data_IF_242416967473
#
_entry.id   IF_242416967473
#
_cell.length_a   1.000
_cell.length_b   1.000
_cell.length_c   1.000
_cell.angle_alpha   90.00
_cell.angle_beta   90.00
_cell.angle_gamma   90.00
#
_symmetry.space_group_name_H-M   'P 1'
#
loop_
_entity.id
_entity.type
_entity.pdbx_description
1 polymer ?
#
# COMPACT_ATOMS: atom_id res chain seq x y z
N UNK A 1 -10.03 -6.60 11.35
CA UNK A 1 -10.81 -6.45 10.52
C UNK A 1 -11.85 -7.19 10.30
N UNK A 2 -12.89 -6.11 9.64
CA UNK A 2 -14.49 -6.76 9.93
C UNK A 2 -14.53 -6.92 8.26
N UNK A 3 -14.50 -7.90 7.80
CA UNK A 3 -15.04 -7.99 6.58
C UNK A 3 -16.37 -7.48 6.26
N UNK A 4 -16.06 -6.71 4.90
CA UNK A 4 -17.36 -5.89 4.62
C UNK A 4 -17.41 -7.03 2.96
N UNK A 5 -18.46 -8.00 3.39
CA UNK A 5 -18.08 -8.87 2.51
C UNK A 5 -19.18 -9.90 1.81
N UNK A 6 -20.52 -9.65 3.41
CA UNK A 6 -21.35 -10.47 3.75
C UNK A 6 -22.46 -9.56 3.29
N UNK A 7 -23.33 -10.11 2.96
CA UNK A 7 -24.69 -8.73 2.58
C UNK A 7 -25.62 -8.06 3.91
N UNK A 8 -25.31 -9.74 5.00
CA UNK A 8 -25.95 -8.71 6.44
C UNK A 8 -24.95 -7.82 7.00
N UNK A 9 -23.82 -7.81 6.91
CA UNK A 9 -22.63 -7.14 7.12
C UNK A 9 -23.07 -5.68 6.51
N UNK A 10 -23.08 -5.40 5.22
CA UNK A 10 -22.90 -4.41 4.63
C UNK A 10 -24.89 -3.72 4.90
N UNK A 11 -25.97 -4.47 5.03
CA UNK A 11 -26.77 -3.58 5.82
C UNK A 11 -26.57 -2.89 7.17
N UNK A 12 -25.98 -3.73 7.96
CA UNK A 12 -25.72 -3.13 9.23
C UNK A 12 -24.96 -2.36 9.24
N UNK A 13 -23.77 -2.01 8.03
CA UNK A 13 -23.07 -0.86 7.74
C UNK A 13 -23.66 0.38 7.48
N UNK A 14 -24.55 0.21 6.79
CA UNK A 14 -25.13 1.68 6.20
C UNK A 14 -26.23 1.90 7.30
N UNK A 15 -26.76 0.52 7.79
CA UNK A 15 -28.16 1.14 8.86
C UNK A 15 -26.83 2.15 9.72
N UNK A 16 -25.83 1.77 10.06
CA UNK A 16 -25.09 2.91 11.27
C UNK A 16 -24.71 3.92 10.96
N UNK A 17 -24.22 3.82 9.20
CA UNK A 17 -23.81 4.96 8.69
C UNK A 17 -25.40 6.32 8.70
N UNK A 18 -26.31 5.58 8.30
CA UNK A 18 -27.70 6.21 7.99
C UNK A 18 -27.91 7.14 9.77
N UNK A 19 -27.84 6.12 10.53
CA UNK A 19 -28.05 6.38 12.04
C UNK A 19 -27.09 7.40 12.64
N UNK A 20 -25.74 7.47 11.84
CA UNK A 20 -24.58 8.46 12.72
C UNK A 20 -25.26 9.98 11.69
N UNK A 21 -25.36 9.54 10.50
CA UNK A 21 -26.19 10.68 9.61
C UNK A 21 -27.02 11.41 10.51
N UNK A 22 -27.80 10.83 10.63
CA UNK A 22 -29.25 11.16 10.99
C UNK A 22 -29.23 11.73 11.94
N UNK A 23 -28.37 11.75 13.45
CA UNK A 23 -28.43 11.89 14.81
C UNK A 23 -27.23 12.86 14.74
N UNK A 24 -27.18 13.84 13.87
CA UNK A 24 -26.10 15.28 13.69
C UNK A 24 -26.85 16.14 15.12
N UNK A 25 -26.36 16.35 16.14
CA UNK A 25 -26.94 17.61 17.04
C UNK A 25 -26.08 18.89 17.27
N UNK A 26 -24.92 19.02 16.41
CA UNK A 26 -24.03 20.22 16.79
C UNK A 26 -22.77 19.93 15.72
N UNK A 27 -23.18 20.89 14.82
CA UNK A 27 -22.50 21.34 13.54
C UNK A 27 -21.66 22.48 13.24
N UNK A 28 -20.90 22.53 11.87
CA UNK A 28 -19.40 23.33 12.21
C UNK A 28 -18.93 23.21 13.21
N UNK A 29 -18.53 22.62 13.75
CA UNK A 29 -17.14 22.55 15.29
C UNK A 29 -16.04 23.76 14.54
N UNK A 30 -15.77 24.49 16.01
CA UNK A 30 -15.17 25.40 15.81
C UNK A 30 -14.18 25.29 17.21
N UNK A 31 -12.60 25.81 17.04
CA UNK A 31 -11.89 25.90 18.77
C UNK A 31 -11.96 27.20 18.52
N UNK A 32 -11.73 27.99 19.79
CA UNK A 32 -11.20 29.25 20.11
C UNK A 32 -10.32 29.57 20.94
N UNK A 33 -9.90 30.47 21.41
CA UNK A 33 -8.83 31.18 22.29
C UNK A 33 -7.01 29.91 22.20
N UNK A 34 -7.24 30.01 20.75
CA UNK A 34 -5.75 29.48 20.69
C UNK A 34 -4.86 30.26 20.36
N UNK A 35 -4.80 31.99 20.52
CA UNK A 35 -3.88 33.12 20.03
C UNK A 35 -2.80 32.85 19.92
N UNK A 36 -2.50 31.83 21.30
CA UNK A 36 -0.87 32.27 21.85
C UNK A 36 -0.67 31.23 21.51
N UNK A 37 -0.85 30.00 20.61
CA UNK A 37 -0.16 28.95 19.77
C UNK A 37 0.31 29.90 18.72
N UNK A 38 1.80 29.10 18.52
CA UNK A 38 2.69 29.66 17.59
C UNK A 38 2.78 28.80 16.29
N UNK A 39 2.71 27.59 16.68
CA UNK A 39 2.23 26.14 15.45
C UNK A 39 1.29 25.20 15.93
N UNK A 40 0.03 25.27 15.17
CA UNK A 40 -1.06 24.31 15.32
C UNK A 40 -1.13 23.22 14.33
N UNK A 41 -1.20 22.04 14.80
CA UNK A 41 -1.51 21.16 13.60
C UNK A 41 -2.81 20.46 14.35
N UNK A 42 -3.84 19.95 13.52
CA UNK A 42 -5.12 19.58 14.06
C UNK A 42 -5.37 18.59 12.99
N UNK A 43 -5.79 17.88 13.77
CA UNK A 43 -6.54 16.25 12.81
C UNK A 43 -7.96 15.58 13.71
N UNK A 44 -8.80 15.48 12.60
CA UNK A 44 -8.78 16.20 11.42
C UNK A 44 -9.10 16.99 11.52
N UNK A 45 -8.28 17.29 10.13
CA UNK A 45 -8.62 18.75 9.65
C UNK A 45 -9.42 19.42 9.26
N UNK A 46 -10.51 18.73 9.32
CA UNK A 46 -11.79 19.57 8.51
C UNK A 46 -12.47 18.98 9.61
N UNK A 47 -12.85 19.88 10.99
CA UNK A 47 -13.85 18.87 11.97
C UNK A 47 -14.54 18.67 11.54
N UNK A 48 -15.24 16.92 11.70
CA UNK A 48 -17.07 16.55 12.04
C UNK A 48 -17.61 17.15 12.04
N UNK A 49 -18.80 17.15 12.25
CA UNK A 49 -20.28 17.07 13.04
C UNK A 49 -20.53 16.17 13.91
N UNK A 50 -21.07 16.51 14.77
CA UNK A 50 -20.76 15.61 16.30
C UNK A 50 -22.03 15.13 16.35
N UNK A 51 -21.98 13.53 16.34
CA UNK A 51 -23.66 13.04 16.40
C UNK A 51 -23.23 12.20 17.64
N UNK A 52 -24.61 11.78 17.98
CA UNK A 52 -24.84 10.87 19.49
C UNK A 52 -24.29 9.46 19.05
N UNK A 53 -24.49 8.91 17.89
CA UNK A 53 -23.84 7.46 17.64
C UNK A 53 -23.01 7.51 17.80
N UNK A 54 -21.95 8.28 18.08
CA UNK A 54 -20.30 8.29 18.17
C UNK A 54 -19.97 9.37 18.29
N UNK A 55 -18.06 9.12 19.77
CA UNK A 55 -17.77 10.22 20.06
C UNK A 55 -16.67 10.74 18.74
N UNK A 56 -16.38 12.23 19.22
CA UNK A 56 -15.64 12.82 18.12
C UNK A 56 -14.18 12.86 18.90
N UNK A 57 -12.98 12.04 18.02
CA UNK A 57 -12.03 12.77 18.64
C UNK A 57 -11.50 13.27 17.63
N UNK A 58 -10.71 14.71 18.25
CA UNK A 58 -9.91 15.86 17.43
C UNK A 58 -8.67 15.97 18.41
N UNK A 59 -7.18 15.48 17.50
CA UNK A 59 -5.99 15.59 18.05
C UNK A 59 -5.32 16.20 17.53
N UNK A 60 -4.13 16.59 18.13
CA UNK A 60 -3.24 17.73 17.23
C UNK A 60 -1.81 18.16 17.78
N UNK A 61 -0.87 18.93 17.42
CA UNK A 61 0.26 19.17 17.73
C UNK A 61 0.66 20.46 18.04
N UNK A 62 0.96 21.05 19.12
CA UNK A 62 0.72 22.44 18.85
C UNK A 62 2.81 22.76 19.40
N UNK A 63 3.01 24.54 19.26
CA UNK A 63 4.34 24.75 19.47
C UNK A 63 3.50 25.92 20.70
N UNK A 64 4.07 26.01 21.90
CA UNK A 64 3.74 27.27 22.83
C UNK A 64 2.54 27.06 24.18
N UNK A 65 2.07 27.81 24.69
CA UNK A 65 1.69 27.18 25.79
C UNK A 65 -0.12 26.90 25.15
N UNK A 66 -0.61 26.02 25.83
CA UNK A 66 -2.34 25.61 25.27
C UNK A 66 -3.06 26.02 26.42
N UNK A 67 -4.12 26.87 26.34
CA UNK A 67 -4.51 27.50 27.05
C UNK A 67 -5.49 26.69 28.58
N UNK A 68 -5.90 26.92 29.26
CA UNK A 68 -6.48 26.47 30.37
C UNK A 68 -8.25 25.61 30.25
N UNK A 69 -8.74 26.90 29.37
CA UNK A 69 -9.79 26.31 28.95
C UNK A 69 -10.06 26.84 27.28
N UNK A 70 -10.55 25.80 26.23
CA UNK A 70 -10.72 25.49 25.23
C UNK A 70 -12.25 25.98 25.06
N UNK A 71 -12.66 27.01 23.91
CA UNK A 71 -14.12 27.45 24.05
C UNK A 71 -13.83 26.63 22.49
N UNK A 72 -15.07 26.00 22.55
CA UNK A 72 -15.77 25.40 21.68
C UNK A 72 -17.14 25.82 21.10
N UNK A 73 -17.19 25.84 19.59
CA UNK A 73 -18.63 26.39 19.02
C UNK A 73 -19.15 25.56 18.08
N UNK A 74 -20.25 25.99 17.74
CA UNK A 74 -20.93 24.97 16.36
C UNK A 74 -22.45 25.63 16.37
N UNK A 75 -23.19 25.34 15.72
CA UNK A 75 -24.59 25.29 14.80
C UNK A 75 -25.43 24.25 15.64
N UNK A 76 -26.36 24.47 16.53
CA UNK A 76 -27.64 23.67 16.75
C UNK A 76 -28.25 23.32 15.64
N UNK A 77 -29.64 22.29 16.04
CA UNK A 77 -30.35 22.13 14.90
C UNK A 77 -30.85 23.27 14.28
N UNK A 78 -31.35 24.14 15.07
CA UNK A 78 -32.48 25.21 15.14
C UNK A 78 -31.12 26.44 14.58
N UNK A 79 -30.54 26.40 14.12
CA UNK A 79 -29.00 26.99 13.52
C UNK A 79 -28.69 28.34 14.72
N UNK A 80 -29.46 27.97 16.17
CA UNK A 80 -28.51 28.80 16.70
C UNK A 80 -27.00 28.64 17.16
N UNK A 81 -26.56 29.81 17.78
CA UNK A 81 -24.81 29.81 17.96
C UNK A 81 -25.03 28.34 19.87
N UNK A 82 -24.15 27.69 19.18
CA UNK A 82 -23.90 27.13 20.79
C UNK A 82 -22.15 27.68 20.92
N UNK A 83 -21.90 27.74 22.19
CA UNK A 83 -20.64 28.01 23.01
C UNK A 83 -20.65 27.26 24.21
N UNK A 84 -19.32 26.29 24.33
CA UNK A 84 -19.01 25.65 25.47
C UNK A 84 -17.64 26.26 26.01
N UNK A 85 -17.71 26.19 26.85
CA UNK A 85 -15.67 26.06 27.67
C UNK A 85 -15.28 25.11 28.31
N UNK A 86 -14.53 24.19 27.55
CA UNK A 86 -13.74 22.85 28.01
C UNK A 86 -12.65 23.13 28.87
N UNK A 87 -12.56 23.01 30.15
CA UNK A 87 -11.37 22.51 31.11
C UNK A 87 -10.29 21.63 30.46
N UNK A 88 -9.29 22.29 30.48
CA UNK A 88 -8.02 21.17 30.16
C UNK A 88 -7.71 20.62 30.99
N UNK A 89 -6.94 19.34 31.03
CA UNK A 89 -6.40 18.93 31.81
C UNK A 89 -5.00 17.78 31.41
N UNK A 90 -4.05 18.49 32.07
CA UNK A 90 -2.84 17.91 31.65
C UNK A 90 -2.69 15.94 32.23
N UNK A 91 -2.49 15.38 31.55
CA UNK A 91 -2.10 14.07 31.48
C UNK A 91 -0.93 13.14 31.29
N UNK A 92 0.43 13.86 32.33
CA UNK A 92 1.52 13.95 31.57
C UNK A 92 1.76 12.05 31.28
N UNK A 93 1.45 11.27 32.00
CA UNK A 93 2.06 9.77 32.28
C UNK A 93 1.29 9.31 30.46
N UNK A 94 -0.32 9.88 30.03
CA UNK A 94 -0.42 9.45 29.00
C UNK A 94 0.19 9.50 27.73
N UNK A 95 0.67 8.57 27.05
CA UNK A 95 1.63 8.91 25.91
C UNK A 95 0.51 8.94 24.23
N UNK A 96 -0.55 10.06 24.40
CA UNK A 96 -1.29 10.44 23.68
C UNK A 96 -0.98 10.35 22.41
N UNK A 97 0.27 11.31 21.58
CA UNK A 97 0.92 11.07 20.68
C UNK A 97 1.14 9.80 20.09
N UNK A 98 1.61 8.83 20.52
CA UNK A 98 2.14 7.34 20.28
C UNK A 98 0.55 6.72 20.06
N UNK A 99 -0.46 6.63 20.99
CA UNK A 99 -1.74 6.14 20.66
C UNK A 99 -2.30 6.91 19.24
N UNK A 100 -2.35 8.12 19.17
CA UNK A 100 -2.95 8.70 17.54
C UNK A 100 -2.11 8.70 16.46
N UNK A 101 -0.76 8.69 16.44
CA UNK A 101 -0.23 8.75 15.71
C UNK A 101 -0.40 7.23 14.26
N UNK A 102 -1.43 6.52 15.02
CA UNK A 102 -1.54 5.21 13.59
C UNK A 102 -2.44 5.98 12.91
N UNK A 103 -3.82 7.00 13.67
CA UNK A 103 -4.80 7.44 12.98
C UNK A 103 -4.57 8.35 12.09
N UNK A 104 -3.60 9.31 12.93
CA UNK A 104 -2.67 10.81 12.25
C UNK A 104 -2.32 10.12 11.00
N UNK A 105 -1.34 9.00 10.71
CA UNK A 105 -0.66 8.31 9.61
C UNK A 105 -2.10 8.14 8.77
N UNK A 106 -3.12 7.39 9.12
CA UNK A 106 -4.12 7.20 8.28
C UNK A 106 -5.09 8.27 7.90
N UNK A 107 -5.49 9.08 8.47
CA UNK A 107 -5.80 10.16 7.64
C UNK A 107 -5.31 10.87 6.96
N UNK A 108 -3.59 11.01 6.95
CA UNK A 108 -2.52 11.82 6.25
C UNK A 108 -2.51 10.91 5.07
N UNK A 109 -2.18 9.72 5.34
CA UNK A 109 -2.60 8.64 3.79
C UNK A 109 -3.75 9.28 2.70
N UNK A 110 -4.64 9.13 3.62
CA UNK A 110 -6.25 9.60 2.66
C UNK A 110 -6.43 10.88 2.07
N UNK A 111 -5.65 11.71 2.46
CA UNK A 111 -5.13 13.13 2.19
C UNK A 111 -4.28 13.29 1.02
N UNK A 112 -2.85 12.28 1.45
CA UNK A 112 -1.56 12.39 0.44
C UNK A 112 -2.22 11.43 -0.98
N UNK A 113 -3.25 10.55 -0.66
CA UNK A 113 -4.04 9.83 -1.99
C UNK A 113 -4.99 10.35 -2.55
N UNK A 114 -5.65 11.58 -2.15
CA UNK A 114 -5.95 12.79 -3.21
C UNK A 114 -5.69 13.57 -3.47
N UNK A 115 -4.03 14.53 -3.00
CA UNK A 115 -3.52 15.49 -3.29
C UNK A 115 -2.39 15.22 -4.13
N UNK A 116 -1.93 13.74 -4.15
CA UNK A 116 -0.76 13.36 -4.63
C UNK A 116 0.39 14.17 -4.12
N UNK A 117 0.90 15.06 -2.98
CA UNK A 117 1.31 15.77 -2.57
C UNK A 117 3.04 15.43 -1.82
N UNK A 118 3.72 15.33 -2.32
CA UNK A 118 5.32 14.92 -2.34
C UNK A 118 5.76 15.05 -0.77
N UNK A 119 5.21 16.34 0.01
CA UNK A 119 4.98 16.92 1.43
C UNK A 119 4.78 15.80 2.52
N UNK A 120 3.22 15.30 1.69
CA UNK A 120 2.84 14.52 2.91
C UNK A 120 3.10 13.27 2.68
N UNK A 121 3.92 12.58 1.98
CA UNK A 121 4.36 11.44 1.61
C UNK A 121 5.71 11.28 1.86
N UNK A 122 6.51 12.12 2.37
CA UNK A 122 7.71 12.23 2.83
C UNK A 122 7.18 12.34 4.67
N UNK A 123 6.40 12.89 5.06
CA UNK A 123 5.89 12.89 5.95
C UNK A 123 5.43 12.05 6.52
N UNK A 124 4.46 11.43 6.08
CA UNK A 124 3.89 10.07 6.34
C UNK A 124 5.18 9.12 6.88
N UNK A 125 6.28 8.74 5.73
CA UNK A 125 7.22 7.75 5.81
C UNK A 125 7.70 8.44 7.03
N UNK A 126 8.51 8.90 7.18
CA UNK A 126 9.08 10.08 9.17
C UNK A 126 7.83 9.34 10.24
N UNK A 127 7.09 9.93 9.89
CA UNK A 127 5.89 9.73 11.20
C UNK A 127 5.84 8.04 10.98
N UNK A 128 5.67 7.46 10.23
CA UNK A 128 5.75 5.99 10.02
C UNK A 128 6.96 5.42 10.80
N UNK A 129 8.68 5.46 10.51
CA UNK A 129 9.39 5.42 11.10
C UNK A 129 9.63 5.61 12.06
N UNK A 130 9.35 6.92 12.54
CA UNK A 130 9.63 7.47 14.66
C UNK A 130 8.49 6.60 15.29
N UNK A 131 6.98 6.28 14.98
CA UNK A 131 6.20 5.70 15.82
C UNK A 131 5.98 4.11 15.59
N UNK A 132 7.30 3.70 14.93
CA UNK A 132 7.14 1.94 14.00
C UNK A 132 6.30 1.68 13.53
N UNK A 133 5.18 3.02 13.09
CA UNK A 133 4.08 2.16 12.66
C UNK A 133 3.96 1.64 10.64
N UNK A 134 3.34 0.49 10.18
CA UNK A 134 3.37 0.46 9.28
C UNK A 134 2.56 1.05 8.37
N UNK A 135 3.03 2.12 6.97
CA UNK A 135 2.33 2.74 6.48
C UNK A 135 2.10 3.01 4.60
N UNK A 136 1.52 3.03 3.71
CA UNK A 136 1.85 2.56 2.35
C UNK A 136 2.53 3.85 1.97
N UNK A 137 3.66 3.96 2.60
CA UNK A 137 4.97 4.87 2.03
C UNK A 137 5.98 4.03 2.76
N UNK A 138 6.07 3.11 3.49
CA UNK A 138 6.99 2.46 4.10
C UNK A 138 6.80 0.82 3.58
N UNK A 139 8.09 0.51 4.26
CA UNK A 139 8.51 -1.24 4.11
C UNK A 139 9.15 -1.88 5.46
N UNK A 140 8.74 -3.07 5.50
CA UNK A 140 9.53 -3.47 6.75
C UNK A 140 10.11 -4.71 6.77
N UNK A 141 11.63 -4.48 6.67
CA UNK A 141 12.64 -5.38 6.38
C UNK A 141 13.07 -5.77 7.66
N UNK A 142 13.46 -7.72 7.44
CA UNK A 142 13.79 -8.48 8.20
C UNK A 142 15.10 -8.59 7.51
N UNK A 143 16.39 -7.94 8.65
CA UNK A 143 17.79 -8.53 8.49
C UNK A 143 18.16 -9.26 9.39
N UNK A 144 18.69 -10.33 8.70
CA UNK A 144 19.97 -10.92 9.76
C UNK A 144 21.72 -10.52 9.69
N UNK A 145 21.01 -10.28 11.44
CA UNK A 145 22.80 -9.39 11.73
C UNK A 145 23.69 -10.81 12.58
N UNK A 146 24.39 -11.38 11.65
CA UNK A 146 25.68 -11.96 12.00
C UNK A 146 26.63 -11.51 13.66
N UNK A 147 25.76 -11.52 14.58
CA UNK A 147 26.40 -11.51 15.61
C UNK A 147 27.81 -11.66 15.70
N UNK A 148 28.85 -11.50 15.42
CA UNK A 148 30.17 -12.07 15.50
C UNK A 148 30.34 -12.53 16.87
N UNK A 149 29.90 -13.85 17.56
CA UNK A 149 30.52 -13.96 18.65
C UNK A 149 32.01 -13.92 18.59
N UNK A 150 32.69 -13.42 19.37
CA UNK A 150 34.35 -13.34 18.99
C UNK A 150 34.42 -13.93 20.65
N UNK A 151 34.70 -15.04 20.52
CA UNK A 151 35.07 -16.05 21.53
C UNK A 151 36.43 -15.88 21.71
N UNK A 152 36.62 -14.86 22.95
CA UNK A 152 38.08 -14.81 23.06
C UNK A 152 38.75 -16.40 23.23
N UNK A 153 39.62 -17.06 23.20
CA UNK A 153 39.85 -18.29 23.43
C UNK A 153 41.04 -17.47 23.99
N UNK A 154 41.60 -17.92 25.82
CA UNK A 154 43.00 -17.14 25.66
C UNK A 154 44.10 -17.93 26.25
N UNK A 155 44.48 -18.63 25.21
CA UNK A 155 45.48 -19.51 25.15
C UNK A 155 46.30 -19.67 23.42
N UNK A 156 46.87 -18.58 23.36
CA UNK A 156 47.95 -18.88 22.12
C UNK A 156 48.81 -17.75 22.25
N UNK A 157 49.65 -17.47 23.00
CA UNK A 157 50.89 -16.59 23.38
C UNK A 157 52.07 -16.64 22.17
N UNK A 158 52.23 -15.52 21.73
CA UNK A 158 53.44 -14.87 21.11
C UNK A 158 54.15 -15.65 19.90
N UNK A 159 53.90 -14.70 19.05
CA UNK A 159 55.34 -14.00 18.76
C UNK A 159 55.36 -12.95 17.25
N UNK A 160 56.13 -11.53 17.42
CA UNK A 160 56.66 -11.00 16.49
C UNK A 160 55.66 -10.34 15.26
N UNK A 161 56.05 -8.62 15.69
CA UNK A 161 56.22 -7.52 15.19
C UNK A 161 55.39 -7.12 13.71
N UNK A 162 54.88 -6.11 13.88
CA UNK A 162 54.94 -5.13 12.84
C UNK A 162 54.07 -4.85 11.60
N UNK A 163 53.17 -4.43 11.17
CA UNK A 163 52.76 -4.26 10.29
C UNK A 163 51.44 -3.51 10.40
N UNK A 164 51.06 -1.73 10.82
CA UNK A 164 49.42 -1.22 10.94
C UNK A 164 49.66 -1.17 9.52
N UNK A 165 48.18 -1.77 8.40
CA UNK A 165 47.90 -1.39 7.43
C UNK A 165 46.24 -1.48 7.71
N UNK A 166 45.87 -0.18 8.11
CA UNK A 166 44.36 0.03 8.26
C UNK A 166 43.08 -1.05 7.43
N UNK A 167 42.80 -1.80 8.13
CA UNK A 167 42.21 -2.66 8.26
C UNK A 167 40.18 -1.60 8.49
N UNK A 168 39.79 -1.59 7.50
CA UNK A 168 38.25 -0.20 7.32
C UNK A 168 37.81 -1.60 8.32
N UNK A 169 36.99 -1.47 9.03
CA UNK A 169 36.10 -2.10 9.73
C UNK A 169 35.06 -1.76 8.71
N UNK A 170 34.76 -3.09 7.77
CA UNK A 170 33.88 -2.76 6.62
C UNK A 170 32.47 -3.77 7.90
N UNK A 171 31.45 -2.78 8.43
CA UNK A 171 30.41 -3.28 8.92
C UNK A 171 30.00 -4.80 8.20
N UNK A 172 29.48 -5.88 8.94
CA UNK A 172 28.92 -7.03 8.00
C UNK A 172 27.76 -6.24 7.17
N UNK A 173 27.50 -6.06 6.01
CA UNK A 173 26.66 -6.09 5.26
C UNK A 173 25.28 -6.33 5.80
N UNK A 174 24.17 -6.65 6.07
CA UNK A 174 23.38 -7.18 7.04
C UNK A 174 22.38 -8.03 5.92
N UNK A 175 22.78 -9.08 5.95
CA UNK A 175 21.57 -10.38 4.90
C UNK A 175 20.27 -9.79 5.05
N UNK A 176 19.47 -9.40 4.05
CA UNK A 176 18.01 -9.16 4.08
C UNK A 176 17.40 -10.59 3.70
N UNK A 177 16.53 -10.94 5.09
CA UNK A 177 15.86 -12.30 4.81
C UNK A 177 14.43 -12.28 4.06
N UNK A 178 13.82 -10.89 4.49
CA UNK A 178 12.43 -10.87 4.10
C UNK A 178 12.15 -9.43 4.33
N UNK A 179 11.68 -9.34 3.21
CA UNK A 179 10.94 -7.44 3.02
C UNK A 179 9.31 -7.57 3.04
N UNK A 180 8.67 -6.79 3.88
CA UNK A 180 7.31 -7.40 3.85
C UNK A 180 6.77 -6.33 3.31
N UNK A 181 6.23 -6.15 2.12
CA UNK A 181 5.91 -5.05 1.06
C UNK A 181 4.57 -4.86 1.69
N UNK A 182 4.40 -3.48 1.86
CA UNK A 182 3.17 -2.53 2.29
C UNK A 182 1.80 -3.31 2.61
N UNK A 183 1.47 -3.74 3.95
CA UNK A 183 0.40 -4.32 4.17
C UNK A 183 -0.85 -3.25 4.39
N UNK A 184 -0.68 -2.30 4.41
CA UNK A 184 -2.12 -1.44 4.07
C UNK A 184 -3.26 -1.43 2.75
N UNK A 185 -4.06 -0.62 3.43
CA UNK A 185 -5.07 -1.21 2.58
C UNK A 185 -5.15 -1.06 0.91
N UNK A 186 -3.69 -0.37 0.63
CA UNK A 186 -3.42 0.30 -1.30
C UNK A 186 -4.40 1.65 -1.03
N UNK A 187 -3.86 1.88 -1.97
CA UNK A 187 -4.49 3.58 -2.57
C UNK A 187 -5.41 2.97 -3.45
N UNK A 188 -5.85 4.11 -3.64
CA UNK A 188 -7.45 3.40 -4.61
C UNK A 188 -7.35 4.46 -5.59
N UNK A 189 -7.82 4.16 -6.61
CA UNK A 189 -7.38 4.44 -8.29
C UNK A 189 -8.34 5.56 -8.29
N UNK A 190 -7.83 6.95 -8.17
CA UNK A 190 -8.53 8.25 -8.42
C UNK A 190 -9.42 7.86 -10.11
N UNK A 191 -9.08 7.77 -10.91
CA UNK A 191 -9.83 7.44 -12.28
C UNK A 191 -10.17 7.25 -11.72
N UNK A 192 -10.26 5.57 -11.68
CA UNK A 192 -11.69 4.71 -11.40
C UNK A 192 -12.56 5.10 -10.53
N UNK A 193 -12.35 5.90 -9.19
CA UNK A 193 -13.12 7.02 -8.19
C UNK A 193 -13.53 8.43 -8.79
N UNK A 194 -13.21 8.75 -10.08
CA UNK A 194 -13.93 10.00 -10.79
C UNK A 194 -14.88 9.35 -11.91
N UNK A 195 -14.69 7.97 -12.37
CA UNK A 195 -15.84 7.40 -13.38
C UNK A 195 -16.18 6.39 -12.66
N UNK A 196 -16.33 6.29 -11.09
CA UNK A 196 -17.27 5.78 -10.49
C UNK A 196 -17.31 4.25 -10.97
N UNK A 197 -16.12 3.71 -11.51
CA UNK A 197 -15.79 1.91 -11.67
C UNK A 197 -15.68 1.43 -10.44
N UNK A 198 -16.60 0.10 -10.59
CA UNK A 198 -16.74 -0.39 -9.53
C UNK A 198 -15.48 -1.04 -8.65
N UNK A 199 -14.82 -1.16 -7.80
CA UNK A 199 -13.76 -2.10 -7.48
C UNK A 199 -13.73 -3.61 -7.37
N UNK A 200 -12.33 -4.02 -8.34
CA UNK A 200 -12.59 -5.18 -8.35
C UNK A 200 -12.97 -5.13 -9.91
N UNK A 201 -14.11 -4.48 -10.62
CA UNK A 201 -13.45 -4.04 -11.99
C UNK A 201 -12.41 -3.84 -13.23
N UNK A 202 -11.78 -4.89 -13.94
CA UNK A 202 -11.02 -4.52 -14.80
C UNK A 202 -11.60 -4.38 -15.76
N UNK A 203 -11.35 -3.75 -16.92
CA UNK A 203 -12.07 -3.17 -17.90
C UNK A 203 -11.06 -4.61 -18.71
N UNK A 204 -11.36 -5.43 -19.77
CA UNK A 204 -10.22 -6.73 -19.55
C UNK A 204 -9.51 -6.32 -20.44
N UNK A 205 -8.13 -6.67 -19.52
CA UNK A 205 -7.16 -6.03 -20.37
C UNK A 205 -6.98 -6.34 -21.82
N UNK A 206 -6.20 -5.46 -22.78
CA UNK A 206 -5.87 -6.17 -24.30
C UNK A 206 -4.75 -7.23 -23.68
N UNK A 207 -5.69 -8.30 -24.59
CA UNK A 207 -4.39 -9.45 -24.88
C UNK A 207 -3.08 -9.15 -24.70
N UNK A 208 -2.69 -9.80 -23.45
CA UNK A 208 -1.28 -9.72 -23.35
C UNK A 208 -0.77 -10.80 -24.69
N UNK A 209 0.88 -10.60 -24.97
CA UNK A 209 1.47 -10.87 -26.30
C UNK A 209 1.52 -12.67 -25.42
N UNK A 210 1.61 -12.80 -24.82
CA UNK A 210 1.23 -14.31 -24.40
C UNK A 210 0.25 -15.14 -24.27
N UNK A 211 -1.00 -14.29 -23.90
CA UNK A 211 -2.57 -14.89 -24.79
C UNK A 211 -3.10 -14.74 -25.99
N UNK A 212 -2.40 -14.27 -26.74
CA UNK A 212 -2.38 -14.70 -28.43
C UNK A 212 -1.82 -15.18 -28.46
N UNK A 213 -0.47 -15.47 -27.90
CA UNK A 213 0.57 -16.78 -28.24
C UNK A 213 -0.47 -18.30 -27.66
N UNK A 214 -0.67 -18.01 -26.30
CA UNK A 214 -1.76 -19.36 -26.04
C UNK A 214 -3.01 -19.40 -26.71
N UNK A 215 -3.87 -19.08 -27.56
CA UNK A 215 -4.46 -18.72 -28.32
C UNK A 215 -4.36 -19.35 -29.41
N UNK A 216 -3.27 -19.18 -30.37
CA UNK A 216 -2.33 -19.47 -31.36
C UNK A 216 -1.74 -20.51 -31.25
N UNK A 217 -1.50 -21.35 -30.13
CA UNK A 217 -0.89 -22.61 -29.72
C UNK A 217 -2.32 -23.14 -29.52
N UNK A 218 -3.64 -23.13 -29.00
CA UNK A 218 -4.70 -23.77 -29.03
C UNK A 218 -5.37 -23.99 -30.58
N UNK A 219 -4.62 -23.02 -31.47
CA UNK A 219 -5.30 -23.40 -32.66
C UNK A 219 -4.81 -24.21 -33.43
N UNK A 220 -3.58 -24.48 -33.03
CA UNK A 220 -3.00 -25.90 -33.69
C UNK A 220 -3.68 -26.97 -33.64
N UNK A 221 -3.99 -27.68 -32.93
CA UNK A 221 -5.14 -28.49 -32.46
C UNK A 221 -6.20 -29.02 -32.88
N UNK A 222 -6.51 -27.48 -33.20
CA UNK A 222 -7.77 -27.09 -34.13
C UNK A 222 -7.83 -27.22 -35.73
N UNK A 223 -6.60 -26.64 -36.24
CA UNK A 223 -6.47 -26.77 -37.60
C UNK A 223 -5.60 -28.21 -38.32
N UNK A 224 -5.12 -28.74 -37.54
CA UNK A 224 -4.84 -29.96 -37.44
C UNK A 224 -5.38 -31.18 -36.93
N UNK A 225 -6.62 -31.18 -36.54
CA UNK A 225 -7.78 -32.24 -36.15
C UNK A 225 -8.78 -31.89 -36.02
N UNK A 226 -9.65 -31.48 -37.39
CA UNK A 226 -10.79 -31.01 -37.56
C UNK A 226 -12.10 -32.79 -37.55
N UNK A 227 -11.34 -33.46 -36.93
CA UNK A 227 -12.01 -34.96 -36.37
C UNK A 227 -11.84 -35.28 -34.74
N UNK A 228 -12.74 -34.56 -34.10
CA UNK A 228 -12.90 -35.81 -32.82
C UNK A 228 -12.01 -36.50 -32.60
N UNK A 229 -10.40 -36.30 -32.02
CA UNK A 229 -10.48 -37.40 -30.05
C UNK A 229 -9.36 -36.93 -29.85
N UNK A 230 -8.92 -36.21 -28.82
CA UNK A 230 -7.46 -35.96 -28.08
C UNK A 230 -6.93 -36.69 -27.86
N UNK A 231 -7.64 -38.49 -27.65
CA UNK A 231 -6.53 -39.76 -27.38
C UNK A 231 -6.01 -39.98 -28.58
N UNK A 232 -6.32 -39.86 -29.52
CA UNK A 232 -5.43 -40.28 -30.57
C UNK A 232 -3.94 -39.42 -31.13
N UNK A 233 -4.12 -38.27 -30.89
CA UNK A 233 -3.23 -37.46 -30.79
C UNK A 233 -2.24 -38.06 -29.76
N UNK A 234 -2.33 -38.16 -28.65
CA UNK A 234 -1.37 -38.18 -27.43
C UNK A 234 -1.06 -39.48 -28.34
N UNK A 235 -1.58 -41.16 -28.40
CA UNK A 235 -1.12 -42.27 -29.56
C UNK A 235 0.01 -42.54 -30.57
N UNK A 236 -0.58 -41.17 -30.97
CA UNK A 236 0.83 -41.02 -32.50
C UNK A 236 2.08 -40.18 -31.85
N UNK A 237 2.09 -38.93 -30.88
CA UNK A 237 2.92 -38.79 -30.37
C UNK A 237 3.72 -39.65 -29.09
N UNK A 238 3.02 -40.40 -28.61
CA UNK A 238 3.71 -41.62 -28.16
C UNK A 238 4.30 -42.78 -28.73
N UNK A 239 4.08 -42.60 -30.19
CA UNK A 239 4.73 -43.28 -30.88
C UNK A 239 6.09 -42.84 -31.72
N UNK A 240 6.23 -41.79 -31.48
CA UNK A 240 6.77 -40.76 -31.98
C UNK A 240 8.21 -40.89 -31.46
N UNK A 241 9.28 -41.31 -32.55
CA UNK A 241 10.53 -41.66 -32.27
C UNK A 241 11.24 -40.71 -31.88
N UNK A 242 12.64 -40.20 -31.42
CA UNK A 242 13.25 -39.06 -30.44
C UNK A 242 13.57 -38.11 -31.55
N UNK A 243 14.14 -39.08 -32.55
CA UNK A 243 14.49 -38.21 -33.56
C UNK A 243 13.47 -37.60 -34.35
N UNK A 244 12.63 -37.63 -34.60
CA UNK A 244 11.50 -37.16 -35.40
C UNK A 244 10.79 -36.27 -34.67
N UNK A 245 10.68 -36.16 -33.26
CA UNK A 245 10.48 -35.17 -32.29
C UNK A 245 11.17 -33.75 -32.09
N UNK A 246 12.38 -34.19 -32.22
CA UNK A 246 13.97 -33.35 -32.80
C UNK A 246 13.52 -32.66 -33.76
N UNK A 247 13.21 -33.09 -34.85
CA UNK A 247 13.40 -32.64 -36.31
C UNK A 247 11.56 -31.65 -36.32
N UNK A 248 10.72 -32.28 -35.47
CA UNK A 248 9.45 -31.62 -35.69
C UNK A 248 9.62 -30.07 -34.91
N UNK A 249 9.89 -30.24 -33.74
CA UNK A 249 10.35 -29.31 -32.82
C UNK A 249 11.44 -28.24 -33.43
N UNK A 250 12.46 -28.71 -34.19
CA UNK A 250 13.64 -27.76 -34.87
C UNK A 250 12.57 -26.85 -36.04
N UNK A 251 11.89 -28.01 -36.76
CA UNK A 251 10.85 -27.17 -38.25
C UNK A 251 9.70 -26.01 -37.45
N UNK A 252 9.30 -26.72 -36.30
CA UNK A 252 8.28 -25.57 -35.55
C UNK A 252 9.45 -24.33 -35.42
N UNK A 253 10.39 -24.71 -34.59
CA UNK A 253 11.10 -23.46 -34.05
C UNK A 253 11.03 -22.51 -35.31
N UNK A 254 11.50 -23.02 -36.68
CA UNK A 254 12.42 -22.41 -37.72
C UNK A 254 11.27 -21.71 -37.95
N UNK A 255 9.68 -22.57 -38.21
CA UNK A 255 8.49 -21.30 -38.51
C UNK A 255 8.29 -20.44 -37.80
N UNK A 256 8.42 -20.76 -36.50
CA UNK A 256 7.93 -19.43 -35.42
C UNK A 256 9.47 -18.05 -35.95
N UNK A 257 10.32 -18.51 -35.98
CA UNK A 257 11.33 -17.54 -36.16
C UNK A 257 11.21 -16.85 -37.77
N UNK A 258 10.66 -17.78 -39.08
CA UNK A 258 10.03 -17.21 -39.95
C UNK A 258 8.87 -16.14 -39.53
N UNK A 259 8.15 -16.40 -38.90
CA UNK A 259 6.66 -15.60 -38.39
C UNK A 259 7.26 -13.97 -37.46
N UNK A 260 8.50 -14.51 -36.83
CA UNK A 260 9.10 -13.11 -36.20
C UNK A 260 9.75 -12.25 -37.50
N UNK A 261 10.52 -12.88 -38.69
CA UNK A 261 10.91 -12.37 -40.03
C UNK A 261 9.64 -11.08 -40.04
N UNK A 262 8.05 -11.55 -41.01
CA UNK A 262 7.24 -11.33 -41.09
C UNK A 262 6.62 -10.15 -40.28
N UNK A 263 7.00 -10.26 -38.91
CA UNK A 263 6.68 -8.99 -38.23
C UNK A 263 7.82 -7.66 -37.91
N UNK A 264 9.07 -8.28 -38.64
CA UNK A 264 10.26 -7.08 -38.98
C UNK A 264 10.11 -6.41 -40.33
N UNK A 265 9.42 -7.09 -40.91
CA UNK A 265 9.49 -6.26 -42.28
C UNK A 265 7.78 -5.25 -42.63
N UNK A 266 7.41 -5.30 -41.40
CA UNK A 266 6.31 -4.81 -40.80
C UNK A 266 6.70 -3.12 -40.29
N UNK A 267 8.27 -3.36 -39.92
CA UNK A 267 8.71 -2.44 -38.76
C UNK A 267 9.29 -1.12 -40.04
N UNK A 268 10.01 -1.63 -40.83
CA UNK A 268 10.50 -0.71 -41.78
C UNK A 268 9.68 0.32 -43.21
N UNK A 269 9.25 1.44 -42.63
CA UNK A 269 8.18 1.92 -44.05
C UNK A 269 7.25 2.50 -43.61
N UNK A 270 7.66 4.01 -42.82
CA UNK A 270 7.04 5.40 -43.09
C UNK A 270 7.59 6.66 -42.26
N UNK A 271 8.60 7.11 -42.59
CA UNK A 271 8.83 8.37 -42.62
C UNK A 271 8.33 8.88 -44.00
N UNK A 272 7.24 9.63 -44.24
CA UNK A 272 6.63 10.45 -45.38
C UNK A 272 5.56 11.07 -44.88
#
# INVERSE_FOLDING_TARGET
MKKIGDADSIEACFRALFARASSIFLANLAFENLDQIDELEVFPSEIPDLSSESPLVVSGRYRGTFPETLKVKGFLPDMSNFSVDLSVQEAKDIPVGKMLAKQEIELLTAEAWYSDRKELKEKIANMSIEYSIISEYTNVVLLETERLKITADPAAGRRASSKVNDVKTEEPTPRKILVLRNNGLGFGNLIATEENIIPGFSAPKPPEAGDAYIKGASRCCGWLCNHRCCWCCMGVCSRMNNECANVMTQACGALACLGCYSCCDSCTGQEG
#
